data_IF_890625198864
#
_entry.id   IF_890625198864
#
_cell.length_a   1.000
_cell.length_b   1.000
_cell.length_c   1.000
_cell.angle_alpha   90.00
_cell.angle_beta   90.00
_cell.angle_gamma   90.00
#
_symmetry.space_group_name_H-M   'P 1'
#
loop_
_entity.id
_entity.type
_entity.pdbx_description
1 polymer ?
#
# COMPACT_ATOMS: atom_id res chain seq x y z
N UNK A 1 1.81 -8.84 -14.73
CA UNK A 1 1.14 -8.07 -13.86
C UNK A 1 1.20 -6.66 -13.99
N UNK A 2 0.22 -5.81 -13.50
CA UNK A 2 -0.06 -4.55 -13.50
C UNK A 2 -0.35 -4.29 -12.41
N UNK A 3 0.04 -3.51 -11.04
CA UNK A 3 0.74 -3.31 -9.69
C UNK A 3 0.74 -1.75 -9.63
N UNK A 4 -0.53 -1.29 -8.67
CA UNK A 4 -0.49 -0.16 -8.15
C UNK A 4 0.18 -0.09 -6.59
N UNK A 5 1.29 1.12 -6.28
CA UNK A 5 1.57 0.50 -4.86
C UNK A 5 1.25 2.55 -4.37
N UNK A 6 0.23 2.76 -3.89
CA UNK A 6 0.39 3.66 -2.91
C UNK A 6 1.17 3.99 -1.71
N UNK A 7 2.13 5.00 -1.84
CA UNK A 7 3.10 5.31 -0.95
C UNK A 7 4.51 4.35 -1.23
N UNK A 8 5.36 5.73 -1.99
CA UNK A 8 6.10 5.63 -2.32
C UNK A 8 7.80 5.99 -0.44
N UNK A 9 7.34 5.40 0.12
CA UNK A 9 7.86 5.19 1.37
C UNK A 9 8.83 4.12 1.38
N UNK A 10 9.71 3.97 2.32
CA UNK A 10 10.71 2.72 2.15
C UNK A 10 10.73 1.24 2.32
N UNK A 11 9.33 1.29 2.52
CA UNK A 11 8.38 0.05 1.87
C UNK A 11 8.25 -0.18 0.45
N UNK A 12 7.20 0.47 0.38
CA UNK A 12 6.82 0.70 -0.99
C UNK A 12 7.71 1.20 -2.39
N UNK A 13 8.99 1.73 -1.87
CA UNK A 13 9.75 2.19 -3.24
C UNK A 13 10.62 0.32 -3.03
N UNK A 14 10.86 0.00 -2.11
CA UNK A 14 11.49 -1.57 -2.41
C UNK A 14 10.77 -2.41 -2.85
N UNK A 15 9.14 -2.60 -2.60
CA UNK A 15 8.57 -3.47 -3.63
C UNK A 15 8.15 -3.10 -4.44
N UNK A 16 8.35 -1.65 -5.23
CA UNK A 16 8.52 -1.04 -6.57
C UNK A 16 9.49 -1.64 -7.45
N UNK A 17 10.67 -1.51 -6.69
CA UNK A 17 12.25 -1.47 -7.74
C UNK A 17 11.76 -3.20 -7.64
N UNK A 18 11.90 -4.48 -6.49
CA UNK A 18 11.98 -5.74 -6.70
C UNK A 18 10.20 -6.15 -8.03
N UNK A 19 9.46 -5.88 -7.91
CA UNK A 19 8.52 -6.10 -8.98
C UNK A 19 8.87 -5.25 -10.61
N UNK A 20 9.41 -4.11 -10.46
CA UNK A 20 9.87 -4.00 -11.89
C UNK A 20 10.78 -4.73 -11.89
N UNK A 21 12.32 -5.20 -11.31
CA UNK A 21 13.27 -6.17 -11.86
C UNK A 21 12.75 -7.55 -12.45
N UNK A 22 11.48 -7.74 -12.01
CA UNK A 22 10.70 -8.92 -12.18
C UNK A 22 9.78 -8.81 -13.41
N UNK A 23 9.99 -7.82 -14.10
CA UNK A 23 9.36 -7.76 -15.38
C UNK A 23 8.09 -7.09 -15.60
N UNK A 24 7.30 -6.61 -14.17
CA UNK A 24 6.36 -6.18 -13.80
C UNK A 24 5.63 -4.85 -14.24
N UNK A 25 4.61 -4.49 -14.76
CA UNK A 25 4.40 -3.19 -14.91
C UNK A 25 3.75 -2.03 -13.46
N UNK A 26 4.70 -1.66 -13.25
CA UNK A 26 4.44 -0.82 -11.29
C UNK A 26 4.38 0.51 -11.55
N UNK A 27 3.21 0.77 -11.32
CA UNK A 27 2.72 2.76 -11.61
C UNK A 27 3.01 2.59 -9.71
N UNK A 28 3.57 3.73 -9.00
CA UNK A 28 3.91 3.90 -7.78
C UNK A 28 2.96 5.84 -7.02
N UNK A 29 2.11 5.64 -6.54
CA UNK A 29 1.15 6.99 -6.22
C UNK A 29 2.05 7.43 -5.11
N UNK A 30 2.79 8.75 -4.84
CA UNK A 30 3.03 9.37 -3.56
C UNK A 30 2.83 10.85 -3.94
N UNK A 31 1.97 11.64 -2.29
CA UNK A 31 1.69 13.03 -2.45
C UNK A 31 3.34 14.07 -2.25
N UNK A 32 4.34 13.34 -2.01
CA UNK A 32 5.46 13.69 -1.71
C UNK A 32 6.43 13.47 -2.91
N UNK A 33 6.88 14.66 -4.03
CA UNK A 33 7.61 13.82 -4.46
C UNK A 33 8.90 13.64 -4.48
N UNK A 34 9.30 14.23 -3.58
CA UNK A 34 10.44 13.83 -2.82
C UNK A 34 10.41 12.05 -2.42
N UNK A 35 9.92 11.65 -2.01
CA UNK A 35 9.45 10.37 -2.03
C UNK A 35 9.88 9.47 -3.21
N UNK A 36 9.93 10.03 -4.49
CA UNK A 36 10.56 9.26 -5.70
C UNK A 36 12.31 9.05 -5.90
N UNK A 37 12.73 10.15 -5.51
CA UNK A 37 14.01 9.70 -5.41
C UNK A 37 14.75 8.49 -4.39
N UNK A 38 13.55 7.43 -4.29
CA UNK A 38 13.64 6.36 -2.83
C UNK A 38 14.11 5.22 -4.20
N UNK A 39 12.86 5.19 -5.18
CA UNK A 39 13.53 4.34 -6.58
C UNK A 39 14.59 4.35 -7.04
N UNK A 40 15.20 3.21 -7.43
CA UNK A 40 16.37 3.18 -8.14
C UNK A 40 16.40 3.89 -9.46
N UNK A 41 17.70 4.32 -9.70
CA UNK A 41 17.59 4.55 -10.88
C UNK A 41 17.24 4.08 -12.45
N UNK A 42 17.59 2.70 -12.07
CA UNK A 42 16.84 2.24 -13.26
C UNK A 42 15.27 1.32 -13.06
N UNK A 43 14.47 2.10 -12.09
CA UNK A 43 13.33 1.62 -12.32
C UNK A 43 12.27 2.28 -13.43
N UNK A 44 12.26 1.15 -13.86
CA UNK A 44 10.90 1.55 -15.35
C UNK A 44 9.82 1.63 -15.46
N UNK A 45 9.41 1.54 -13.68
CA UNK A 45 7.60 1.60 -13.67
C UNK A 45 7.64 3.92 -14.07
N UNK A 46 6.06 3.62 -13.43
CA UNK A 46 6.01 4.77 -13.75
C UNK A 46 5.32 5.22 -12.27
N UNK A 47 5.82 6.97 -11.66
CA UNK A 47 5.32 7.56 -11.09
C UNK A 47 4.38 8.53 -10.82
N UNK A 48 3.26 8.56 -10.08
CA UNK A 48 2.58 9.25 -10.01
C UNK A 48 2.21 10.34 -8.48
N UNK A 49 2.19 11.75 -8.83
CA UNK A 49 2.62 12.28 -7.65
C UNK A 49 0.79 12.50 -7.35
N UNK A 50 0.24 12.34 -6.22
CA UNK A 50 -1.08 12.65 -5.98
C UNK A 50 -1.40 11.80 -4.49
N UNK A 51 -2.72 11.56 -3.94
CA UNK A 51 -2.89 11.47 -3.05
C UNK A 51 -3.40 9.87 -3.53
N UNK A 52 -3.66 9.05 -2.78
CA UNK A 52 -3.85 7.36 -3.35
C UNK A 52 -5.81 7.17 -2.63
N UNK A 53 -6.21 7.97 -2.16
CA UNK A 53 -7.49 8.50 -1.75
C UNK A 53 -8.46 9.10 -2.33
N UNK A 54 -7.67 9.85 -3.36
CA UNK A 54 -8.45 10.55 -4.29
C UNK A 54 -8.79 9.49 -5.63
N UNK A 55 -10.23 9.52 -6.39
CA UNK A 55 -10.17 8.75 -6.99
C UNK A 55 -9.87 9.11 -8.60
N UNK A 56 -9.36 10.74 -8.95
CA UNK A 56 -9.05 11.20 -10.06
C UNK A 56 -7.45 10.70 -9.90
N UNK A 57 -7.05 11.07 -8.93
CA UNK A 57 -5.20 10.17 -9.12
C UNK A 57 -5.37 9.02 -9.25
N UNK A 58 -6.23 7.93 -8.47
CA UNK A 58 -6.26 6.35 -8.91
C UNK A 58 -6.39 5.73 -10.18
N UNK A 59 -7.33 6.68 -11.08
CA UNK A 59 -7.90 6.60 -12.41
C UNK A 59 -6.30 6.96 -13.12
N UNK A 60 -6.16 8.23 -12.85
CA UNK A 60 -4.81 8.47 -13.55
C UNK A 60 -3.56 7.53 -13.61
N UNK A 61 -3.35 6.80 -12.62
CA UNK A 61 -2.44 5.69 -12.17
C UNK A 61 -2.67 4.59 -12.73
N UNK A 62 -3.66 4.26 -13.44
CA UNK A 62 -4.36 3.16 -14.07
C UNK A 62 -5.08 2.23 -13.27
N UNK A 63 -5.89 2.25 -12.33
CA UNK A 63 -6.00 1.80 -11.01
C UNK A 63 -7.54 0.25 -11.61
N UNK A 64 -8.01 1.36 -12.83
CA UNK A 64 -9.24 0.26 -13.52
C UNK A 64 -8.81 -0.56 -14.41
N UNK A 65 -7.35 -0.80 -15.05
CA UNK A 65 -6.70 -2.19 -15.31
C UNK A 65 -5.54 -2.90 -14.20
N UNK A 66 -5.70 -2.63 -12.94
CA UNK A 66 -4.61 -2.70 -11.61
C UNK A 66 -5.51 -4.49 -11.66
N UNK A 67 -4.16 -5.03 -12.10
CA UNK A 67 -4.63 -7.00 -11.15
C UNK A 67 -4.22 -6.27 -9.42
N UNK A 68 -3.54 -5.30 -9.32
CA UNK A 68 -3.70 -5.64 -7.80
C UNK A 68 -2.86 -4.11 -7.35
N UNK A 69 -3.85 -3.56 -5.96
CA UNK A 69 -3.32 -2.29 -5.53
C UNK A 69 -2.79 -2.79 -3.97
N UNK A 70 -1.54 -2.14 -3.87
CA UNK A 70 -0.63 -2.11 -2.76
C UNK A 70 -0.32 -0.85 -2.15
N UNK A 71 -1.56 -0.48 -0.47
CA UNK A 71 -1.32 0.44 -0.07
C UNK A 71 -0.20 0.71 1.55
N UNK A 72 0.49 1.13 0.90
CA UNK A 72 1.82 0.89 1.92
C UNK A 72 2.21 2.66 2.32
N UNK A 73 1.69 3.50 2.41
CA UNK A 73 1.89 4.50 3.05
C UNK A 73 2.32 4.47 4.72
N UNK A 74 2.50 5.42 5.61
CA UNK A 74 2.84 5.51 7.33
C UNK A 74 1.28 5.09 7.96
N UNK A 75 0.29 5.31 7.04
CA UNK A 75 -1.12 5.57 7.69
C UNK A 75 -2.20 4.49 7.68
N UNK A 76 -2.49 3.84 8.52
CA UNK A 76 -3.67 3.19 8.77
C UNK A 76 -4.85 3.49 7.90
N UNK A 77 -5.22 4.25 8.41
CA UNK A 77 -6.79 4.75 8.22
C UNK A 77 -6.47 5.40 5.97
N UNK A 78 -5.51 5.55 5.62
CA UNK A 78 -4.86 6.22 4.16
C UNK A 78 -5.18 4.80 3.61
N UNK A 79 -4.25 3.72 4.28
CA UNK A 79 -4.27 2.26 3.41
C UNK A 79 -5.79 1.82 3.56
N UNK A 80 -6.24 1.68 4.37
CA UNK A 80 -7.94 0.88 4.39
C UNK A 80 -8.53 1.69 3.24
N UNK A 81 -8.29 2.99 3.74
CA UNK A 81 -9.85 3.69 2.44
C UNK A 81 -8.64 3.78 0.90
N UNK A 82 -7.57 3.57 0.74
CA UNK A 82 -7.02 3.66 -0.48
C UNK A 82 -7.05 2.10 -1.08
N UNK A 83 -7.21 1.39 -0.16
CA UNK A 83 -7.55 -0.21 -0.69
C UNK A 83 -9.02 -0.25 -1.03
N UNK A 84 -10.09 0.29 0.07
CA UNK A 84 -11.33 -0.10 -0.11
C UNK A 84 -11.39 0.60 -1.49
N UNK A 85 -11.67 1.73 -1.87
CA UNK A 85 -11.19 3.00 -3.31
C UNK A 85 -11.12 1.95 -4.39
N UNK A 86 -9.47 1.18 -4.54
CA UNK A 86 -9.15 0.90 -5.40
C UNK A 86 -10.36 -0.87 -5.53
N UNK A 87 -10.64 -1.14 -4.54
CA UNK A 87 -11.49 -2.74 -4.40
C UNK A 87 -13.24 -2.29 -5.15
N UNK A 88 -13.63 -1.57 -4.59
CA UNK A 88 -15.21 -1.14 -4.51
C UNK A 88 -15.65 -0.29 -5.85
N UNK A 89 -14.30 0.80 -6.22
CA UNK A 89 -14.81 1.58 -7.07
C UNK A 89 -14.04 1.55 -8.51
N UNK A 90 -12.78 0.56 -8.34
CA UNK A 90 -12.15 0.61 -9.55
C UNK A 90 -12.27 -1.28 -9.38
N UNK A 91 -12.78 -2.06 -9.03
CA UNK A 91 -12.78 -3.19 -8.75
C UNK A 91 -11.59 -3.90 -9.28
N UNK A 92 -10.87 -3.52 -8.50
CA UNK A 92 -9.29 -4.42 -8.59
C UNK A 92 -9.46 -5.75 -7.86
N UNK A 93 -9.18 -6.65 -8.65
CA UNK A 93 -9.28 -8.05 -8.01
C UNK A 93 -8.54 -8.37 -7.10
N UNK A 94 -7.66 -7.74 -6.69
CA UNK A 94 -6.81 -7.81 -5.16
C UNK A 94 -6.02 -6.45 -4.85
N UNK A 95 -6.16 -6.54 -3.21
CA UNK A 95 -5.95 -5.26 -2.58
C UNK A 95 -4.96 -5.60 -1.53
N UNK A 96 -4.18 -4.95 -0.76
CA UNK A 96 -3.31 -5.31 0.34
C UNK A 96 -3.22 -4.16 0.77
N UNK A 97 -3.57 -4.12 2.45
CA UNK A 97 -3.15 -2.62 2.96
C UNK A 97 -2.09 -3.09 4.18
N UNK A 98 -1.15 -2.29 4.17
CA UNK A 98 -0.20 -2.36 5.27
C UNK A 98 -0.54 -1.51 6.81
N UNK A 99 -0.77 -2.35 7.75
CA UNK A 99 -1.57 -2.04 8.86
C UNK A 99 -0.71 -1.96 9.88
N UNK A 100 -0.57 -0.95 10.80
CA UNK A 100 0.34 -0.59 12.06
C UNK A 100 -0.40 -1.19 13.50
N UNK A 101 -1.50 -0.96 13.54
CA UNK A 101 -2.40 -1.56 14.40
C UNK A 101 -3.07 -2.23 14.79
N UNK A 102 -2.39 -3.89 15.17
CA UNK A 102 -3.28 -5.15 15.33
C UNK A 102 -4.82 -5.24 15.03
N UNK A 103 -5.39 -4.72 15.90
CA UNK A 103 -6.92 -4.22 16.54
C UNK A 103 -7.74 -3.74 15.06
N UNK A 104 -7.01 -2.97 14.22
CA UNK A 104 -7.41 -2.17 13.04
C UNK A 104 -7.74 -3.34 12.21
N UNK A 105 -6.42 -3.89 11.77
CA UNK A 105 -6.01 -4.98 11.20
C UNK A 105 -7.35 -5.94 11.08
N UNK A 106 -7.82 -6.50 11.93
CA UNK A 106 -8.91 -7.57 11.87
C UNK A 106 -10.05 -6.93 11.57
N UNK A 107 -10.46 -5.89 11.76
CA UNK A 107 -11.88 -5.04 11.34
C UNK A 107 -11.49 -4.70 9.47
N UNK A 108 -9.99 -4.65 9.16
CA UNK A 108 -10.46 -4.22 7.68
C UNK A 108 -10.02 -5.32 7.22
N UNK A 109 -9.75 -6.31 7.67
CA UNK A 109 -10.20 -7.74 6.74
C UNK A 109 -11.39 -8.39 6.80
N UNK A 110 -12.44 -7.59 7.43
CA UNK A 110 -13.85 -8.18 7.89
C UNK A 110 -14.65 -7.46 6.26
N UNK A 111 -14.11 -5.89 6.45
CA UNK A 111 -14.42 -5.46 4.71
C UNK A 111 -14.06 -6.34 3.15
N UNK A 112 -13.30 -7.15 3.38
CA UNK A 112 -12.67 -7.73 1.95
C UNK A 112 -11.18 -7.25 1.80
N UNK A 113 -10.54 -6.00 2.77
CA UNK A 113 -8.89 -5.73 2.63
C UNK A 113 -7.98 -6.98 3.21
N UNK A 114 -7.57 -7.20 2.04
CA UNK A 114 -5.95 -8.42 2.51
C UNK A 114 -5.04 -7.49 3.25
N UNK A 115 -4.73 -7.37 4.86
CA UNK A 115 -3.74 -7.14 5.23
C UNK A 115 -2.72 -7.52 5.95
N UNK A 116 -1.57 -7.30 5.83
CA UNK A 116 -0.25 -7.03 5.89
C UNK A 116 0.35 -6.20 7.55
N UNK A 117 0.13 -7.07 8.97
CA UNK A 117 0.51 -6.16 9.74
C UNK A 117 1.89 -5.72 9.74
N UNK A 118 2.69 -4.90 10.27
CA UNK A 118 3.71 -4.32 10.50
C UNK A 118 4.47 -4.66 11.79
N UNK A 119 3.43 -4.70 12.52
CA UNK A 119 3.71 -4.48 14.05
C UNK A 119 3.65 -6.34 14.78
N UNK A 120 3.27 -7.14 13.86
CA UNK A 120 2.64 -8.56 14.33
C UNK A 120 4.32 -9.50 13.76
N UNK A 121 4.50 -8.89 12.30
CA UNK A 121 5.51 -9.20 11.91
C UNK A 121 7.16 -9.11 12.18
N UNK A 122 7.34 -8.03 12.82
CA UNK A 122 8.80 -7.54 13.49
C UNK A 122 8.73 -8.14 14.86
N UNK A 123 7.46 -7.98 15.63
CA UNK A 123 7.24 -8.77 16.72
C UNK A 123 7.75 -10.09 16.97
N UNK A 124 7.26 -10.78 15.99
CA UNK A 124 7.80 -12.44 15.50
C UNK A 124 8.93 -12.62 15.56
N UNK A 125 9.31 -11.64 14.40
CA UNK A 125 10.87 -11.77 13.75
C UNK A 125 11.57 -11.58 15.08
N UNK A 126 11.60 -10.54 15.72
CA UNK A 126 12.41 -10.06 17.09
C UNK A 126 12.60 -11.10 18.46
N UNK A 127 11.07 -11.89 18.30
CA UNK A 127 11.28 -13.14 19.61
C UNK A 127 12.27 -14.12 18.79
N UNK A 128 12.41 -14.37 17.67
CA UNK A 128 13.06 -15.24 16.60
C UNK A 128 14.53 -14.88 17.37
N UNK A 129 14.74 -13.61 16.75
CA UNK A 129 16.21 -13.29 16.64
C UNK A 129 16.21 -13.00 18.29
N UNK A 130 15.77 -12.85 19.38
CA UNK A 130 16.37 -13.16 20.37
C UNK A 130 16.61 -13.77 21.07
N UNK A 131 16.26 -15.25 20.67
CA UNK A 131 16.47 -16.27 21.24
C UNK A 131 17.72 -16.89 20.09
N UNK A 132 17.78 -16.80 18.61
CA UNK A 132 18.31 -17.33 17.39
C UNK A 132 19.94 -16.57 17.24
N UNK A 133 19.92 -15.05 17.28
CA UNK A 133 20.61 -14.19 17.00
C UNK A 133 19.35 -13.89 16.02
N UNK A 134 20.30 -12.41 15.20
CA UNK A 134 19.63 -11.56 14.37
C UNK A 134 19.72 -12.28 12.65
N UNK A 135 20.75 -12.95 12.66
CA UNK A 135 20.87 -13.45 11.37
C UNK A 135 19.95 -14.24 11.12
N UNK A 136 19.16 -15.02 12.10
CA UNK A 136 18.10 -15.98 11.94
C UNK A 136 16.86 -16.07 11.46
N UNK A 137 16.67 -14.59 11.07
CA UNK A 137 15.42 -14.18 10.47
C UNK A 137 15.13 -13.68 9.23
N UNK A 138 16.97 -13.86 8.63
CA UNK A 138 17.18 -13.51 6.93
C UNK A 138 16.26 -13.10 5.74
N UNK A 139 15.71 -11.74 6.74
CA UNK A 139 14.70 -10.81 5.99
C UNK A 139 13.52 -11.69 5.91
N UNK A 140 13.38 -12.91 6.10
CA UNK A 140 11.92 -13.69 6.00
C UNK A 140 11.20 -14.00 7.17
N UNK A 141 10.40 -13.64 7.70
CA UNK A 141 9.24 -13.75 8.77
C UNK A 141 8.27 -15.03 7.96
N UNK A 142 8.79 -15.82 8.49
CA UNK A 142 8.03 -16.75 8.23
C UNK A 142 6.04 -16.66 7.77
N UNK A 143 5.55 -16.46 6.97
CA UNK A 143 3.77 -15.75 7.32
C UNK A 143 3.24 -16.58 8.53
N UNK A 144 2.50 -15.98 8.95
CA UNK A 144 1.51 -16.94 10.24
C UNK A 144 0.86 -17.88 9.46
N UNK A 145 1.40 -19.36 9.78
CA UNK A 145 1.12 -20.69 9.51
C UNK A 145 -0.39 -20.93 9.27
N UNK A 146 -1.21 -19.72 8.97
CA UNK A 146 -2.55 -19.56 8.50
C UNK A 146 -2.85 -19.87 6.97
N UNK A 147 -2.97 -20.70 6.53
CA UNK A 147 -3.17 -20.76 4.50
C UNK A 147 -4.24 -19.59 4.67
N UNK A 148 -4.17 -18.78 3.40
CA UNK A 148 -5.08 -17.86 3.06
C UNK A 148 -6.78 -18.33 2.88
N UNK A 149 -7.60 -17.66 4.10
CA UNK A 149 -8.49 -18.01 4.81
C UNK A 149 -9.55 -17.12 3.48
N UNK A 150 -9.50 -17.65 2.66
CA UNK A 150 -10.69 -17.03 1.74
C UNK A 150 -12.05 -17.88 2.76
N UNK A 151 -12.64 -17.27 3.45
CA UNK A 151 -13.61 -17.35 4.51
C UNK A 151 -14.23 -15.67 4.26
N UNK A 152 -14.85 -15.27 3.67
CA UNK A 152 -15.74 -14.50 3.71
C UNK A 152 -16.14 -13.74 5.05
N UNK A 153 -16.03 -13.17 6.17
CA UNK A 153 -16.37 -13.33 7.06
C UNK A 153 -17.68 -12.57 7.05
N UNK A 154 -19.40 -13.26 7.52
CA UNK A 154 -20.29 -12.02 7.57
C UNK A 154 -20.02 -11.18 8.09
N UNK A 155 -20.56 -9.55 7.68
CA UNK A 155 -20.11 -8.57 8.20
C UNK A 155 -20.44 -8.50 9.79
N UNK A 156 -19.81 -8.25 11.07
CA UNK A 156 -21.16 -7.67 12.22
C UNK A 156 -21.23 -6.31 11.98
N UNK A 157 -22.27 -5.96 12.33
CA UNK A 157 -23.20 -4.32 11.92
C UNK A 157 -21.83 -3.50 13.06
N UNK A 158 -21.77 -3.64 14.16
CA UNK A 158 -20.73 -3.21 14.80
C UNK A 158 -19.68 -3.01 14.63
N UNK A 159 -18.33 -3.66 13.88
CA UNK A 159 -17.62 -3.55 13.20
C UNK A 159 -17.77 -2.53 11.79
N UNK A 160 -18.95 -2.91 11.23
CA UNK A 160 -19.21 -1.79 10.22
C UNK A 160 -19.31 -0.35 10.69
N UNK A 161 -19.91 -0.10 11.84
CA UNK A 161 -20.22 1.24 12.27
C UNK A 161 -19.16 2.05 12.67
N UNK A 162 -18.24 1.54 13.54
CA UNK A 162 -16.96 2.09 13.53
C UNK A 162 -15.41 2.39 12.65
N UNK A 163 -15.79 1.12 11.26
CA UNK A 163 -15.04 1.46 10.23
C UNK A 163 -16.02 2.96 9.56
N UNK A 164 -17.36 2.70 9.61
CA UNK A 164 -17.64 4.02 8.60
C UNK A 164 -17.44 5.15 9.36
N UNK A 165 -17.15 5.62 10.45
CA UNK A 165 -17.27 6.45 11.79
C UNK A 165 -15.44 7.09 11.44
N UNK A 166 -14.35 6.15 11.04
CA UNK A 166 -13.57 6.22 10.66
C UNK A 166 -13.23 6.43 9.21
N UNK A 167 -13.99 6.25 8.23
CA UNK A 167 -13.76 7.10 6.76
C UNK A 167 -14.60 8.12 6.36
N UNK A 168 -15.74 8.64 7.32
CA UNK A 168 -16.33 9.94 7.22
C UNK A 168 -15.51 10.81 7.71
N UNK A 169 -14.37 10.80 8.93
CA UNK A 169 -13.38 11.44 9.85
C UNK A 169 -12.33 12.10 8.86
N UNK A 170 -11.78 11.59 7.14
CA UNK A 170 -11.03 11.13 6.54
C UNK A 170 -11.23 12.02 5.49
N UNK A 171 -12.89 11.99 4.72
CA UNK A 171 -12.89 12.75 4.20
C UNK A 171 -12.95 14.33 3.76
N UNK A 172 -12.11 14.80 4.66
CA UNK A 172 -12.23 16.37 5.33
C UNK A 172 -11.17 16.71 4.34
N UNK A 173 -10.34 16.29 3.40
CA UNK A 173 -9.04 17.00 3.33
C UNK A 173 -8.49 16.15 1.71
N UNK A 174 -8.39 16.71 0.97
CA UNK A 174 -8.33 15.99 -0.66
C UNK A 174 -8.46 17.65 -1.27
N UNK A 175 -6.70 17.87 -1.76
CA UNK A 175 -6.19 19.37 -2.79
C UNK A 175 -5.43 18.61 -3.75
N UNK A 176 -5.40 18.95 -5.14
CA UNK A 176 -5.26 18.80 -5.96
C UNK A 176 -4.12 17.75 -6.72
N UNK A 177 -4.31 17.08 -7.44
CA UNK A 177 -3.18 16.13 -7.74
C UNK A 177 -2.31 17.02 -9.74
N UNK A 178 -1.40 16.76 -10.32
CA UNK A 178 -0.25 16.77 -10.68
C UNK A 178 0.55 15.50 -11.35
N UNK A 179 0.29 15.46 -12.35
CA UNK A 179 1.25 14.44 -12.99
C UNK A 179 2.60 14.92 -13.41
N UNK A 180 3.41 14.27 -12.71
CA UNK A 180 4.83 14.30 -12.93
C UNK A 180 5.41 13.58 -14.05
N UNK A 181 5.73 14.19 -15.29
CA UNK A 181 6.63 13.22 -16.60
C UNK A 181 8.15 13.08 -15.62
N UNK A 182 8.40 11.69 -16.27
CA UNK A 182 10.01 11.81 -16.12
C UNK A 182 10.92 12.25 -16.80
N UNK A 183 11.59 13.64 -16.34
CA UNK A 183 12.16 13.70 -17.45
C UNK A 183 12.84 15.81 -16.73
N UNK A 184 11.82 16.17 -15.90
CA UNK A 184 12.24 17.57 -15.73
C UNK A 184 13.46 18.04 -14.69
N UNK A 185 14.33 17.22 -14.61
CA UNK A 185 15.41 16.94 -13.75
C UNK A 185 16.92 17.76 -14.00
N UNK A 186 16.48 18.36 -15.14
CA UNK A 186 18.18 19.25 -15.55
C UNK A 186 17.97 20.54 -16.52
N UNK A 187 17.89 21.85 -15.77
CA UNK A 187 18.68 22.86 -16.23
C UNK A 187 18.27 24.25 -15.58
N UNK A 188 19.31 24.66 -15.19
CA UNK A 188 19.71 25.92 -14.95
C UNK A 188 20.56 26.31 -13.50
N UNK A 189 21.96 26.21 -13.68
CA UNK A 189 22.02 27.65 -14.40
C UNK A 189 22.18 29.30 -13.78
N UNK A 190 22.97 29.99 -12.87
CA UNK A 190 24.48 29.95 -13.24
C UNK A 190 24.89 30.05 -11.56
#
# INVERSE_FOLDING_TARGET
MRVIIVGCGRVGARVAAELDSRGEHVTVIDINPRAFSRLPPGFGGESVRGNGTDEDVMRSAGAEQADIVMALTEGDNRNALAAQLAKHTFGAPRVIAKINDPLRGEAYRALGVETICRTIILADALVVAAREGAEATNGFVEPPTAEPRHRAHAPNAAANRQVQEAMDAAEDHTAEATIVQPGDGQQGGL
#
